data_IF_318480865082
#
_entry.id   IF_318480865082
#
_cell.length_a   1.000
_cell.length_b   1.000
_cell.length_c   1.000
_cell.angle_alpha   90.00
_cell.angle_beta   90.00
_cell.angle_gamma   90.00
#
_symmetry.space_group_name_H-M   'P 1'
#
loop_
_entity.id
_entity.type
_entity.pdbx_description
1 polymer ?
#
# COMPACT_ATOMS: atom_id res chain seq x y z
N UNK A 1 19.33 46.64 -1.10
CA UNK A 1 19.10 45.09 -1.70
C UNK A 1 18.88 44.63 -0.28
N UNK A 2 19.22 44.95 0.86
CA UNK A 2 18.63 43.83 2.11
C UNK A 2 17.24 43.47 2.24
N UNK A 3 16.37 44.74 2.24
CA UNK A 3 14.98 44.72 2.13
C UNK A 3 14.10 43.43 1.64
N UNK A 4 14.51 43.35 0.50
CA UNK A 4 13.45 42.21 -0.68
C UNK A 4 13.85 40.79 -0.29
N UNK A 5 15.03 40.51 0.45
CA UNK A 5 15.28 39.19 0.99
C UNK A 5 14.05 38.99 2.44
N UNK A 6 14.12 39.68 3.27
CA UNK A 6 13.33 39.39 4.34
C UNK A 6 11.74 39.15 4.22
N UNK A 7 11.35 40.02 3.06
CA UNK A 7 9.24 40.05 2.71
C UNK A 7 9.65 38.45 1.22
N UNK A 8 10.92 38.03 1.08
CA UNK A 8 10.59 36.19 0.54
C UNK A 8 10.76 35.43 1.93
N UNK A 9 11.40 35.82 2.37
CA UNK A 9 11.56 34.40 3.81
C UNK A 9 10.36 34.58 4.85
N UNK A 10 9.34 35.77 4.58
CA UNK A 10 8.30 35.99 5.33
C UNK A 10 7.40 35.16 5.11
N UNK A 11 6.90 35.28 3.97
CA UNK A 11 6.45 35.12 2.74
C UNK A 11 6.41 33.26 2.56
N UNK A 12 7.25 33.08 2.50
CA UNK A 12 7.89 31.23 2.64
C UNK A 12 7.67 31.01 3.97
N UNK A 13 7.88 31.37 4.99
CA UNK A 13 7.53 30.55 6.45
C UNK A 13 6.40 30.88 6.55
N UNK A 14 5.27 31.73 6.11
CA UNK A 14 4.11 32.09 6.56
C UNK A 14 2.83 30.97 5.65
N UNK A 15 4.02 30.69 4.64
CA UNK A 15 3.32 29.70 3.68
C UNK A 15 3.53 28.13 3.99
N UNK A 16 5.08 27.96 4.97
CA UNK A 16 4.94 26.74 5.73
C UNK A 16 4.22 26.68 7.06
N UNK A 17 3.28 27.47 7.56
CA UNK A 17 2.25 27.62 8.45
C UNK A 17 1.24 27.47 7.54
N UNK A 18 0.59 27.22 7.16
CA UNK A 18 -0.90 27.28 6.18
C UNK A 18 -0.58 25.69 5.04
N UNK A 19 0.20 24.90 5.56
CA UNK A 19 0.15 23.07 4.99
C UNK A 19 -1.03 22.79 5.28
N UNK A 20 -2.18 23.25 4.42
CA UNK A 20 -3.52 22.93 4.33
C UNK A 20 -3.35 20.88 4.76
N UNK A 21 -3.63 20.17 5.61
CA UNK A 21 -4.04 19.02 6.04
C UNK A 21 -4.26 18.58 4.82
N UNK A 22 -3.32 17.59 4.37
CA UNK A 22 -3.83 16.16 3.48
C UNK A 22 -5.37 15.51 3.84
N UNK A 23 -6.29 16.08 3.16
CA UNK A 23 -8.26 15.69 3.47
C UNK A 23 -8.03 13.79 3.20
N UNK A 24 -8.71 13.59 4.01
CA UNK A 24 -8.80 11.93 3.49
C UNK A 24 -9.85 12.31 2.20
N UNK A 25 -9.65 11.10 1.39
CA UNK A 25 -10.46 10.52 0.17
C UNK A 25 -12.01 10.91 0.44
N UNK A 26 -12.32 10.95 1.59
CA UNK A 26 -13.53 10.50 1.84
C UNK A 26 -14.22 12.31 1.97
N UNK A 27 -13.42 13.22 2.56
CA UNK A 27 -13.52 14.46 3.35
C UNK A 27 -13.27 15.46 1.62
N UNK A 28 -12.05 14.96 0.82
CA UNK A 28 -12.43 15.43 -0.37
C UNK A 28 -13.34 15.30 -0.88
N UNK A 29 -14.05 13.87 -1.44
CA UNK A 29 -15.22 13.63 -1.99
C UNK A 29 -16.71 14.25 -1.74
N UNK A 30 -16.80 14.46 0.14
CA UNK A 30 -17.94 15.44 0.17
C UNK A 30 -17.56 16.95 0.05
N UNK A 31 -16.11 17.59 0.04
CA UNK A 31 -16.20 19.10 -0.13
C UNK A 31 -16.28 18.62 -1.92
N UNK A 32 -16.40 18.27 -2.94
CA UNK A 32 -16.43 17.65 -4.29
C UNK A 32 -18.01 17.50 -4.21
N UNK A 33 -18.94 17.03 -3.64
CA UNK A 33 -20.22 17.05 -3.72
C UNK A 33 -20.48 18.50 -2.96
N UNK A 34 -20.52 18.64 -2.18
CA UNK A 34 -20.82 20.09 -1.66
C UNK A 34 -20.52 21.18 -2.38
N UNK A 35 -19.33 21.32 -3.28
CA UNK A 35 -18.84 22.31 -4.27
C UNK A 35 -20.05 22.40 -5.68
N UNK A 36 -20.46 20.86 -6.06
CA UNK A 36 -22.01 20.83 -6.85
C UNK A 36 -22.92 21.13 -6.41
N UNK A 37 -22.97 20.85 -5.14
CA UNK A 37 -24.78 21.60 -4.57
C UNK A 37 -24.81 22.97 -4.78
N UNK A 38 -23.60 23.86 -4.38
CA UNK A 38 -23.11 25.26 -4.13
C UNK A 38 -23.43 25.81 -5.84
N UNK A 39 -22.94 24.90 -6.73
CA UNK A 39 -23.11 25.72 -8.10
C UNK A 39 -24.56 25.88 -8.56
N UNK A 40 -24.97 24.50 -8.27
CA UNK A 40 -26.69 24.29 -8.45
C UNK A 40 -27.38 25.49 -7.65
N UNK A 41 -27.06 25.93 -6.55
CA UNK A 41 -27.81 26.88 -5.74
C UNK A 41 -27.79 28.08 -6.12
N UNK A 42 -26.67 28.60 -6.39
CA UNK A 42 -26.19 29.68 -6.90
C UNK A 42 -26.80 30.28 -8.44
N UNK A 43 -26.44 29.25 -9.13
CA UNK A 43 -27.34 29.07 -10.40
C UNK A 43 -28.88 29.56 -10.35
N UNK A 44 -29.43 29.11 -9.71
CA UNK A 44 -30.49 29.11 -9.13
C UNK A 44 -31.09 30.69 -8.66
N UNK A 45 -30.06 30.92 -7.85
CA UNK A 45 -30.44 32.35 -7.50
C UNK A 45 -30.14 33.20 -8.11
N UNK A 46 -29.67 32.86 -9.33
CA UNK A 46 -29.20 34.02 -10.25
C UNK A 46 -29.00 33.21 -11.65
N UNK A 47 -29.84 33.97 -12.65
CA UNK A 47 -30.85 33.19 -13.67
C UNK A 47 -29.81 33.46 -15.14
N UNK A 48 -28.95 34.58 -15.02
CA UNK A 48 -27.77 34.64 -16.01
C UNK A 48 -26.68 33.52 -15.67
N UNK A 49 -26.24 33.49 -14.30
CA UNK A 49 -24.94 32.51 -14.00
C UNK A 49 -25.93 31.03 -14.54
N UNK A 50 -27.19 30.49 -14.20
CA UNK A 50 -27.46 29.29 -14.40
C UNK A 50 -27.08 29.29 -15.78
N UNK A 51 -27.46 29.90 -16.91
CA UNK A 51 -27.25 29.79 -18.33
C UNK A 51 -26.13 29.42 -18.90
N UNK A 52 -25.34 30.81 -18.55
CA UNK A 52 -23.52 30.70 -18.54
C UNK A 52 -22.93 29.70 -18.13
N UNK A 53 -23.20 29.25 -16.72
CA UNK A 53 -22.48 28.02 -15.72
C UNK A 53 -22.73 26.64 -16.66
N UNK A 54 -24.16 26.70 -16.86
CA UNK A 54 -24.70 24.95 -16.94
C UNK A 54 -23.73 24.08 -17.94
N UNK A 55 -22.81 24.48 -18.57
CA UNK A 55 -21.43 23.96 -18.97
C UNK A 55 -20.66 23.24 -18.08
N UNK A 56 -20.01 24.07 -17.42
CA UNK A 56 -19.18 23.41 -16.67
C UNK A 56 -19.68 22.91 -15.30
N UNK A 57 -21.29 23.00 -14.55
CA UNK A 57 -21.80 22.54 -13.98
C UNK A 57 -22.22 20.84 -14.47
N UNK A 58 -22.30 20.66 -15.68
CA UNK A 58 -22.82 19.30 -16.33
C UNK A 58 -21.02 18.60 -15.97
N UNK A 59 -19.68 19.21 -16.84
CA UNK A 59 -18.81 18.46 -16.51
C UNK A 59 -18.52 18.56 -15.52
N UNK A 60 -18.51 19.03 -14.21
CA UNK A 60 -18.32 18.88 -12.70
C UNK A 60 -18.88 18.00 -12.49
N UNK A 61 -19.98 17.70 -12.53
CA UNK A 61 -21.47 16.66 -12.31
C UNK A 61 -20.88 15.34 -12.78
N UNK A 62 -19.97 15.31 -14.24
CA UNK A 62 -19.59 14.37 -14.86
C UNK A 62 -18.18 13.57 -13.95
N UNK A 63 -17.59 14.80 -13.94
CA UNK A 63 -16.17 14.37 -13.02
C UNK A 63 -16.18 14.38 -11.44
N UNK A 64 -17.76 14.38 -10.98
CA UNK A 64 -17.66 13.67 -9.67
C UNK A 64 -18.49 12.65 -10.05
N UNK A 65 -19.40 12.50 -10.25
CA UNK A 65 -19.11 10.76 -10.92
C UNK A 65 -18.37 9.94 -10.82
N UNK A 66 -17.20 10.51 -11.70
CA UNK A 66 -15.92 9.73 -11.39
C UNK A 66 -15.39 9.15 -10.25
N UNK A 67 -15.30 10.45 -9.89
CA UNK A 67 -14.69 10.59 -8.12
C UNK A 67 -15.22 9.73 -7.27
N UNK A 68 -16.44 9.13 -7.52
CA UNK A 68 -17.25 8.35 -6.42
C UNK A 68 -17.25 7.05 -6.74
N UNK A 69 -16.59 6.92 -8.14
CA UNK A 69 -16.23 5.83 -8.24
C UNK A 69 -14.74 5.15 -7.81
N UNK A 70 -13.77 6.36 -8.11
CA UNK A 70 -12.51 6.59 -8.07
C UNK A 70 -12.02 7.93 -7.40
N UNK A 71 -12.43 8.12 -6.10
CA UNK A 71 -12.01 9.25 -5.27
C UNK A 71 -10.41 9.49 -5.10
N UNK A 72 -9.55 8.40 -5.28
CA UNK A 72 -8.06 8.58 -5.86
C UNK A 72 -7.49 8.80 -6.77
N UNK A 73 -8.43 9.30 -7.61
CA UNK A 73 -7.81 9.27 -8.91
C UNK A 73 -7.50 10.93 -9.14
N UNK A 74 -6.17 11.55 -8.76
CA UNK A 74 -5.93 12.78 -9.51
C UNK A 74 -6.38 13.35 -10.69
N UNK A 75 -6.39 12.61 -11.62
CA UNK A 75 -6.79 13.31 -12.75
C UNK A 75 -8.06 13.74 -12.88
N UNK A 76 -9.35 13.33 -12.29
CA UNK A 76 -10.36 13.15 -12.00
C UNK A 76 -10.69 14.76 -11.09
N UNK A 77 -10.02 14.92 -10.08
CA UNK A 77 -9.52 15.90 -9.02
C UNK A 77 -9.22 17.23 -10.05
N UNK A 78 -8.63 17.02 -10.74
CA UNK A 78 -8.16 18.01 -11.72
C UNK A 78 -9.08 18.08 -13.27
N UNK A 79 -9.49 17.47 -13.34
CA UNK A 79 -10.79 17.94 -14.46
C UNK A 79 -12.11 18.61 -13.27
N UNK A 80 -12.07 18.34 -11.95
CA UNK A 80 -13.37 18.70 -11.05
C UNK A 80 -13.12 20.39 -11.19
N UNK A 81 -11.54 20.19 -10.34
CA UNK A 81 -11.28 21.86 -10.13
C UNK A 81 -10.99 22.83 -11.54
N UNK A 82 -10.76 22.56 -12.33
CA UNK A 82 -10.49 23.24 -13.93
C UNK A 82 -12.32 23.40 -14.14
N UNK A 83 -13.62 22.93 -14.12
CA UNK A 83 -14.79 22.76 -14.46
C UNK A 83 -15.15 24.11 -13.16
N UNK A 84 -15.12 23.30 -12.04
CA UNK A 84 -15.64 24.43 -11.07
C UNK A 84 -14.98 25.97 -10.75
N UNK A 85 -13.38 25.89 -11.72
CA UNK A 85 -13.17 27.43 -11.41
C UNK A 85 -13.87 28.02 -12.68
N UNK A 86 -14.11 27.55 -13.92
CA UNK A 86 -14.75 27.72 -14.95
C UNK A 86 -15.58 28.37 -14.54
N UNK A 87 -16.86 27.32 -13.65
CA UNK A 87 -18.31 28.49 -13.13
C UNK A 87 -18.11 29.42 -12.40
N UNK A 88 -17.06 29.33 -11.51
CA UNK A 88 -16.39 30.52 -10.71
C UNK A 88 -16.19 31.89 -11.37
N UNK A 89 -15.70 31.90 -12.80
CA UNK A 89 -14.95 32.55 -13.31
C UNK A 89 -15.61 33.43 -14.62
N UNK A 90 -16.68 32.94 -14.42
CA UNK A 90 -18.24 33.28 -15.18
C UNK A 90 -18.96 34.60 -14.38
N UNK A 91 -18.72 34.55 -12.80
CA UNK A 91 -19.18 35.76 -12.21
C UNK A 91 -18.64 36.72 -12.51
N UNK A 92 -16.89 36.56 -12.59
CA UNK A 92 -16.07 37.77 -13.10
C UNK A 92 -16.35 38.27 -14.02
N UNK A 93 -17.02 37.53 -15.05
CA UNK A 93 -17.38 38.33 -16.34
C UNK A 93 -18.92 38.98 -16.69
N UNK A 94 -19.46 38.37 -16.15
CA UNK A 94 -20.73 39.55 -16.21
C UNK A 94 -20.82 40.69 -15.52
N UNK A 95 -21.22 41.89 -16.29
CA UNK A 95 -21.79 42.87 -16.42
C UNK A 95 -21.50 43.34 -14.82
N UNK A 96 -20.84 44.00 -14.06
CA UNK A 96 -21.52 44.46 -12.99
C UNK A 96 -22.91 45.51 -13.62
N UNK A 97 -23.88 46.21 -12.40
CA UNK A 97 -24.19 45.70 -11.75
C UNK A 97 -25.16 44.46 -11.66
N UNK A 98 -25.23 43.04 -11.65
CA UNK A 98 -25.99 42.26 -10.91
C UNK A 98 -26.34 42.13 -9.42
N UNK A 99 -27.63 43.06 -9.13
CA UNK A 99 -27.38 42.44 -7.16
C UNK A 99 -27.64 40.97 -6.88
N UNK A 100 -26.43 40.42 -6.75
CA UNK A 100 -26.90 39.02 -6.33
C UNK A 100 -27.58 39.09 -4.88
N UNK A 101 -28.11 38.49 -4.17
CA UNK A 101 -29.38 38.25 -3.43
C UNK A 101 -27.90 37.99 -2.36
N UNK A 102 -28.23 38.55 -1.05
CA UNK A 102 -27.24 38.22 -0.31
C UNK A 102 -27.05 37.02 -0.12
N UNK A 103 -27.95 36.05 0.40
CA UNK A 103 -27.73 34.36 -0.26
C UNK A 103 -26.97 33.74 -1.20
N UNK A 104 -26.71 34.36 -2.19
CA UNK A 104 -26.20 34.35 -3.51
C UNK A 104 -24.87 34.47 -3.29
N UNK A 105 -24.74 35.88 -2.62
CA UNK A 105 -23.12 35.75 -2.31
C UNK A 105 -22.58 34.71 -1.60
N UNK A 106 -23.45 34.52 -0.37
CA UNK A 106 -23.00 33.11 0.54
C UNK A 106 -23.09 32.61 0.20
N UNK A 107 -23.34 32.14 -0.91
CA UNK A 107 -23.29 30.97 -1.32
C UNK A 107 -21.90 30.45 -2.35
N UNK A 108 -21.90 32.03 -2.83
CA UNK A 108 -21.09 31.68 -4.03
C UNK A 108 -19.58 31.81 -3.18
N UNK A 109 -19.30 32.43 -1.98
CA UNK A 109 -18.63 32.61 -1.35
C UNK A 109 -17.99 31.49 -0.78
N UNK A 110 -19.19 30.32 0.10
CA UNK A 110 -18.35 29.13 0.48
C UNK A 110 -17.96 28.28 -0.92
N UNK A 111 -18.56 28.35 -1.92
CA UNK A 111 -18.17 27.69 -3.23
C UNK A 111 -16.80 27.69 -3.74
N UNK A 112 -16.31 29.28 -3.50
CA UNK A 112 -15.15 29.75 -3.51
C UNK A 112 -14.00 29.25 -2.69
N UNK A 113 -14.32 29.23 -1.28
CA UNK A 113 -13.51 28.22 0.21
C UNK A 113 -13.57 27.08 -0.29
N UNK A 114 -14.42 26.00 -0.93
CA UNK A 114 -14.58 24.72 -1.03
C UNK A 114 -13.65 24.51 -2.43
N UNK A 115 -13.68 25.45 -3.21
CA UNK A 115 -12.93 25.10 -4.84
C UNK A 115 -11.44 25.22 -3.87
N UNK A 116 -11.25 26.48 -3.17
CA UNK A 116 -9.58 26.98 -2.71
C UNK A 116 -8.99 25.55 -1.65
N UNK A 117 -9.87 24.65 -1.03
CA UNK A 117 -9.27 23.89 -0.07
C UNK A 117 -9.01 22.47 -0.90
N UNK A 118 -9.82 22.42 -1.57
CA UNK A 118 -10.10 21.16 -3.23
C UNK A 118 -8.10 21.65 -3.71
N UNK A 119 -7.99 22.44 -3.80
CA UNK A 119 -7.18 23.12 -4.99
C UNK A 119 -5.80 23.05 -3.62
N UNK A 120 -5.30 23.33 -2.59
CA UNK A 120 -4.91 23.04 -1.76
C UNK A 120 -4.35 21.30 -1.42
N UNK A 121 -5.31 21.18 -1.39
CA UNK A 121 -5.25 19.19 -0.98
C UNK A 121 -4.92 18.37 -2.62
N UNK A 122 -5.24 19.09 -3.81
CA UNK A 122 -4.58 18.30 -4.91
C UNK A 122 -2.96 18.93 -4.94
N UNK A 123 -2.54 20.32 -4.56
CA UNK A 123 -1.45 20.73 -4.40
C UNK A 123 -0.61 19.54 -3.60
N UNK A 124 -0.90 19.64 -2.22
CA UNK A 124 -0.25 19.15 -1.49
C UNK A 124 -0.28 17.34 -1.97
N UNK A 125 -1.06 16.78 -2.65
CA UNK A 125 -1.29 15.59 -3.11
C UNK A 125 -0.17 15.32 -4.10
N UNK A 126 0.27 16.53 -5.23
CA UNK A 126 1.36 16.69 -6.06
C UNK A 126 2.20 16.62 -5.60
N UNK A 127 2.90 17.68 -4.24
CA UNK A 127 4.18 17.13 -3.93
C UNK A 127 4.26 16.73 -2.92
N UNK A 128 3.31 15.55 -2.56
CA UNK A 128 4.09 14.24 -1.63
C UNK A 128 4.32 13.43 -3.17
N UNK A 129 4.11 13.36 -3.95
CA UNK A 129 4.10 12.42 -5.08
C UNK A 129 5.55 12.84 -5.79
N UNK A 130 5.64 13.72 -5.83
CA UNK A 130 7.18 14.58 -6.27
C UNK A 130 8.27 14.58 -5.03
N UNK A 131 7.27 14.38 -3.71
CA UNK A 131 8.92 14.10 -2.77
C UNK A 131 9.39 12.51 -2.60
N UNK A 132 8.04 11.63 -2.99
CA UNK A 132 8.28 10.28 -3.63
C UNK A 132 9.31 9.84 -4.13
N UNK A 133 8.69 10.72 -5.74
CA UNK A 133 9.95 10.03 -6.87
C UNK A 133 11.15 10.78 -7.12
N UNK A 134 11.61 11.70 -5.71
CA UNK A 134 12.41 12.22 -5.43
C UNK A 134 13.36 11.81 -4.47
N UNK A 135 13.10 10.79 -3.82
CA UNK A 135 13.72 10.11 -2.53
C UNK A 135 14.18 9.29 -3.45
N UNK A 136 15.97 9.66 -3.11
CA UNK A 136 17.17 8.81 -3.48
C UNK A 136 17.28 7.52 -2.73
N UNK A 137 16.12 6.92 -2.09
CA UNK A 137 15.95 5.52 -1.44
C UNK A 137 14.77 5.64 -1.10
N UNK A 138 14.05 5.47 -2.38
CA UNK A 138 12.61 5.33 -2.34
C UNK A 138 12.29 3.83 -2.37
N UNK A 139 13.04 2.94 -2.34
CA UNK A 139 12.58 1.09 -1.75
C UNK A 139 13.79 0.94 -0.45
N UNK A 140 13.76 2.04 0.33
CA UNK A 140 14.57 2.15 1.56
C UNK A 140 15.52 1.41 1.85
N UNK A 141 16.25 1.24 1.15
CA UNK A 141 18.14 0.12 0.65
C UNK A 141 18.99 0.78 2.08
N UNK A 142 18.77 1.70 2.60
CA UNK A 142 19.43 2.09 3.80
C UNK A 142 18.74 1.65 4.87
N UNK A 143 17.99 1.73 5.07
CA UNK A 143 16.76 0.50 6.20
C UNK A 143 17.87 -0.96 7.49
N UNK A 144 18.73 -1.36 6.16
CA UNK A 144 19.19 -2.78 6.68
C UNK A 144 20.59 -2.84 6.19
N UNK A 145 20.90 -1.88 5.49
CA UNK A 145 22.25 -1.74 5.02
C UNK A 145 23.66 -2.37 6.34
N UNK A 146 23.23 -1.76 7.52
CA UNK A 146 23.89 -1.94 8.69
C UNK A 146 24.57 -3.21 9.23
N UNK A 147 22.77 -3.69 9.21
CA UNK A 147 22.70 -4.85 9.67
C UNK A 147 22.86 -6.34 8.73
N UNK A 148 22.90 -5.78 7.48
CA UNK A 148 23.14 -6.81 6.56
C UNK A 148 24.49 -7.20 6.31
N UNK A 149 25.59 -5.65 6.98
CA UNK A 149 26.68 -5.84 6.82
C UNK A 149 27.37 -6.53 8.03
N UNK A 150 27.07 -6.79 8.91
CA UNK A 150 26.83 -7.84 10.11
C UNK A 150 26.43 -8.95 10.66
N UNK A 151 25.76 -9.50 8.98
CA UNK A 151 25.37 -10.59 9.39
C UNK A 151 26.59 -11.32 8.42
N UNK A 152 27.10 -12.35 9.39
CA UNK A 152 27.93 -13.44 8.70
C UNK A 152 27.58 -14.14 7.74
N UNK A 153 28.13 -14.81 7.12
CA UNK A 153 27.79 -16.01 5.75
C UNK A 153 26.71 -17.05 6.94
N UNK A 154 25.92 -17.48 5.58
CA UNK A 154 25.18 -18.49 6.29
C UNK A 154 25.85 -20.05 6.32
N UNK A 155 25.16 -20.74 7.15
CA UNK A 155 25.77 -22.15 7.79
C UNK A 155 24.66 -22.84 6.91
N UNK A 156 25.57 -24.51 6.59
CA UNK A 156 24.72 -25.21 6.16
C UNK A 156 23.98 -26.13 7.55
N UNK A 157 24.48 -26.23 8.48
CA UNK A 157 23.81 -26.26 9.66
C UNK A 157 22.72 -25.98 10.27
N UNK A 158 22.79 -24.12 9.88
CA UNK A 158 22.06 -23.85 10.29
C UNK A 158 21.24 -22.35 8.79
N UNK A 159 19.92 -23.43 7.99
CA UNK A 159 19.84 -22.61 6.76
C UNK A 159 19.42 -21.13 7.44
N UNK A 160 19.62 -20.28 6.32
CA UNK A 160 19.09 -18.40 6.73
C UNK A 160 17.93 -18.41 5.98
N UNK A 161 16.81 -17.95 6.34
CA UNK A 161 15.64 -17.88 6.24
C UNK A 161 15.43 -16.22 6.46
N UNK A 162 14.47 -15.45 5.26
CA UNK A 162 14.55 -14.33 5.18
C UNK A 162 13.23 -13.83 5.01
N UNK A 163 12.93 -13.43 6.33
CA UNK A 163 10.73 -12.95 5.83
C UNK A 163 11.16 -11.64 5.76
N UNK A 164 11.00 -11.30 4.28
CA UNK A 164 10.45 -10.20 3.57
C UNK A 164 9.08 -10.00 3.57
N UNK A 165 8.94 -8.47 3.94
CA UNK A 165 7.25 -8.02 4.04
C UNK A 165 7.43 -6.82 4.55
N UNK A 166 6.21 -5.69 5.12
CA UNK A 166 5.77 -4.67 5.37
C UNK A 166 5.74 -4.93 6.75
N UNK A 167 4.95 -3.87 7.65
CA UNK A 167 4.59 -3.57 8.83
C UNK A 167 4.24 -5.19 9.79
N UNK A 168 3.75 -5.71 9.22
CA UNK A 168 3.31 -7.10 9.78
C UNK A 168 4.57 -8.21 9.78
N UNK A 169 5.41 -7.99 9.40
CA UNK A 169 6.73 -8.74 9.17
C UNK A 169 7.78 -7.98 10.16
N UNK A 170 8.00 -6.73 9.85
CA UNK A 170 8.52 -5.83 10.34
C UNK A 170 8.27 -5.57 12.24
N UNK A 171 7.40 -5.51 12.61
CA UNK A 171 6.89 -6.30 14.01
C UNK A 171 7.22 -6.77 14.64
N UNK A 172 7.40 -8.21 13.56
CA UNK A 172 7.40 -9.69 13.93
C UNK A 172 8.55 -9.93 14.90
N UNK A 173 8.91 -9.73 16.11
CA UNK A 173 10.07 -10.57 16.93
C UNK A 173 10.54 -11.82 16.86
N UNK A 174 10.91 -12.33 16.04
CA UNK A 174 11.15 -13.65 15.67
C UNK A 174 11.88 -14.17 16.14
N UNK A 175 12.92 -13.81 16.75
CA UNK A 175 13.68 -14.36 18.55
C UNK A 175 12.67 -14.71 19.46
N UNK A 176 11.59 -13.93 19.77
CA UNK A 176 10.70 -14.09 20.45
C UNK A 176 9.86 -15.56 20.23
N UNK A 177 9.58 -16.26 19.26
CA UNK A 177 8.83 -16.74 18.72
C UNK A 177 9.58 -18.08 18.09
N UNK A 178 10.65 -17.99 17.48
CA UNK A 178 11.63 -19.31 16.97
C UNK A 178 12.53 -19.63 17.91
N UNK A 179 13.27 -18.65 18.34
CA UNK A 179 14.09 -18.95 19.79
C UNK A 179 15.78 -18.47 19.02
N UNK A 180 17.11 -18.31 19.61
CA UNK A 180 17.90 -17.76 18.98
C UNK A 180 18.74 -18.73 18.20
N UNK A 181 18.29 -19.89 17.86
CA UNK A 181 19.30 -21.46 17.20
C UNK A 181 18.83 -20.93 16.08
N UNK A 182 17.56 -20.63 15.56
CA UNK A 182 17.45 -20.72 13.68
C UNK A 182 18.31 -19.01 13.04
N UNK A 183 18.76 -19.10 11.79
CA UNK A 183 19.37 -18.30 11.32
C UNK A 183 17.78 -17.96 10.44
N UNK A 184 17.13 -17.00 11.45
CA UNK A 184 15.53 -15.82 10.83
C UNK A 184 15.82 -15.06 10.59
N UNK A 185 16.15 -14.12 9.91
CA UNK A 185 16.20 -12.56 9.59
C UNK A 185 15.32 -11.80 8.74
N UNK A 186 14.72 -10.93 9.84
CA UNK A 186 13.77 -10.03 9.39
C UNK A 186 13.81 -8.96 8.58
N UNK A 187 13.97 -8.75 7.71
CA UNK A 187 13.53 -7.88 6.44
C UNK A 187 11.80 -6.91 5.94
N UNK A 188 11.11 -6.76 7.33
CA UNK A 188 9.95 -6.42 7.04
C UNK A 188 10.10 -4.83 6.90
N UNK A 189 9.79 -3.97 6.44
CA UNK A 189 9.60 -2.56 6.31
C UNK A 189 7.95 -2.13 6.34
N UNK A 190 7.30 -0.98 7.17
CA UNK A 190 6.12 -0.79 7.59
C UNK A 190 6.08 0.16 6.21
N UNK A 191 4.67 -0.39 5.92
CA UNK A 191 3.97 0.52 4.53
C UNK A 191 4.35 0.56 3.61
N UNK A 192 5.35 -1.05 3.09
CA UNK A 192 5.96 -1.09 2.10
C UNK A 192 5.19 -1.70 0.95
N UNK A 193 4.69 -1.80 -0.22
CA UNK A 193 4.27 -2.05 -1.30
C UNK A 193 5.20 -3.43 -2.02
N UNK A 194 4.50 -3.87 -3.13
CA UNK A 194 5.48 -5.63 -3.91
C UNK A 194 6.90 -4.20 -4.52
N UNK A 195 5.91 -3.11 -5.43
CA UNK A 195 7.35 -3.03 -6.17
C UNK A 195 8.42 -2.35 -4.90
N UNK A 196 7.91 -2.03 -3.98
CA UNK A 196 9.47 -1.47 -3.11
C UNK A 196 10.05 -2.35 -2.48
N UNK A 197 9.19 -3.53 -1.91
CA UNK A 197 10.20 -4.86 -1.76
C UNK A 197 10.96 -5.52 -2.96
N UNK A 198 10.73 -5.35 -4.04
CA UNK A 198 11.32 -5.63 -5.72
C UNK A 198 12.69 -4.77 -5.65
N UNK A 199 12.37 -3.68 -5.24
CA UNK A 199 13.73 -2.69 -5.16
C UNK A 199 14.79 -2.95 -4.15
N UNK A 200 14.31 -3.86 -3.52
CA UNK A 200 15.24 -4.26 -2.75
C UNK A 200 15.71 -5.56 -2.72
N UNK A 201 15.42 -6.43 -3.38
CA UNK A 201 15.51 -7.80 -3.43
C UNK A 201 17.04 -8.12 -3.67
N UNK A 202 17.62 -7.35 -4.34
CA UNK A 202 19.39 -7.60 -4.50
C UNK A 202 19.98 -7.34 -3.18
N UNK A 203 19.71 -6.27 -2.32
CA UNK A 203 20.25 -5.92 -1.05
C UNK A 203 19.91 -6.88 0.01
N UNK A 204 18.85 -6.90 0.21
CA UNK A 204 17.98 -7.14 1.15
C UNK A 204 17.26 -9.28 1.87
N UNK A 205 17.52 -9.72 0.38
CA UNK A 205 17.58 -11.18 -0.30
C UNK A 205 18.72 -11.80 -0.67
N UNK A 206 18.93 -11.31 -1.98
CA UNK A 206 20.38 -12.45 -2.42
C UNK A 206 21.46 -12.09 -2.27
N UNK A 207 22.04 -10.86 -1.18
CA UNK A 207 23.35 -11.08 -1.27
C UNK A 207 23.44 -11.86 -0.13
N UNK A 208 22.38 -11.60 0.59
CA UNK A 208 22.38 -12.05 2.17
C UNK A 208 22.55 -14.15 2.06
N UNK A 209 22.22 -14.42 1.19
CA UNK A 209 22.36 -15.46 0.45
C UNK A 209 21.17 -16.68 1.16
N UNK A 210 19.71 -16.35 1.44
CA UNK A 210 19.54 -17.34 2.34
C UNK A 210 18.84 -18.40 1.22
N UNK A 211 18.62 -20.09 2.03
CA UNK A 211 18.17 -20.94 1.49
C UNK A 211 16.75 -20.47 1.44
N UNK A 212 15.76 -19.69 2.02
CA UNK A 212 14.68 -19.41 1.81
C UNK A 212 14.36 -18.60 2.07
N UNK A 213 13.00 -17.17 1.39
CA UNK A 213 12.64 -16.36 1.17
C UNK A 213 11.02 -16.56 1.20
N UNK A 214 10.35 -16.24 3.01
CA UNK A 214 9.02 -15.91 2.94
C UNK A 214 8.67 -14.37 2.81
N UNK A 215 7.76 -14.51 2.25
CA UNK A 215 7.41 -13.31 1.51
C UNK A 215 5.71 -12.97 1.99
N UNK A 216 5.45 -12.18 2.50
CA UNK A 216 4.31 -11.39 3.49
C UNK A 216 3.70 -10.11 2.88
N UNK A 217 3.31 -9.96 2.01
CA UNK A 217 3.14 -9.04 1.10
C UNK A 217 1.91 -8.61 0.20
N UNK A 218 0.99 -7.58 -0.25
CA UNK A 218 0.11 -7.04 -0.91
C UNK A 218 -0.68 -6.00 -0.31
N UNK A 219 -1.03 -6.28 1.44
CA UNK A 219 -1.91 -5.73 2.02
C UNK A 219 -2.06 -3.89 1.72
N UNK A 220 -0.77 -3.45 1.74
CA UNK A 220 -0.31 -2.02 1.29
C UNK A 220 -0.44 -1.72 0.14
N UNK A 221 -0.68 -2.83 -0.89
CA UNK A 221 -0.91 -2.05 -2.19
C UNK A 221 -2.47 -2.52 -2.59
N UNK A 222 -3.03 -3.33 -2.10
CA UNK A 222 -4.68 -3.05 -1.72
C UNK A 222 -4.72 -1.78 -0.98
N UNK A 223 -4.27 -1.46 -0.57
CA UNK A 223 -4.95 -0.39 0.83
C UNK A 223 -4.68 1.01 -0.07
N UNK A 224 -3.87 1.22 -0.87
CA UNK A 224 -3.56 2.14 -1.84
C UNK A 224 -3.90 2.11 -3.20
N UNK A 225 -5.30 1.08 -3.81
CA UNK A 225 -5.73 1.01 -4.33
C UNK A 225 -4.96 0.40 -6.00
N UNK A 226 -3.60 -0.13 -6.04
CA UNK A 226 -3.26 -0.76 -6.59
C UNK A 226 -3.83 -2.00 -7.32
N UNK A 227 -4.15 -2.23 -8.65
CA UNK A 227 -4.54 -2.93 -9.13
C UNK A 227 -4.11 -4.63 -8.72
N UNK A 228 -4.84 -5.53 -8.27
CA UNK A 228 -4.52 -7.10 -8.14
C UNK A 228 -3.33 -7.38 -9.01
N UNK A 229 -3.52 -7.13 -11.03
CA UNK A 229 -2.95 -7.89 -11.54
C UNK A 229 -1.18 -6.92 -11.33
N UNK A 230 -1.23 -5.70 -10.79
CA UNK A 230 0.16 -5.44 -10.25
C UNK A 230 0.96 -6.08 -9.22
N UNK A 231 0.23 -6.50 -8.30
CA UNK A 231 0.86 -7.08 -6.84
C UNK A 231 0.94 -8.27 -7.92
N UNK A 232 0.16 -9.61 -8.67
CA UNK A 232 0.90 -10.49 -9.22
C UNK A 232 2.09 -10.00 -9.94
N UNK A 233 2.12 -9.31 -10.78
CA UNK A 233 3.31 -9.45 -11.65
C UNK A 233 4.39 -8.96 -10.39
N UNK A 234 4.30 -8.33 -9.50
CA UNK A 234 5.45 -8.11 -8.23
C UNK A 234 6.05 -9.12 -7.57
N UNK A 235 4.95 -10.27 -7.41
CA UNK A 235 5.11 -11.19 -6.57
C UNK A 235 5.46 -12.18 -7.54
N UNK A 236 5.25 -12.26 -8.72
CA UNK A 236 5.66 -13.34 -10.03
C UNK A 236 7.39 -12.80 -10.07
N UNK A 237 7.81 -11.49 -10.52
CA UNK A 237 8.99 -11.19 -10.05
C UNK A 237 9.95 -11.39 -9.05
N UNK A 238 9.52 -11.11 -7.87
CA UNK A 238 10.24 -11.37 -6.39
C UNK A 238 10.63 -13.49 -6.79
N UNK A 239 9.61 -13.97 -7.07
CA UNK A 239 9.98 -15.57 -6.98
C UNK A 239 10.60 -15.70 -8.39
N UNK A 240 10.67 -15.40 -9.40
CA UNK A 240 11.77 -15.50 -10.52
C UNK A 240 13.02 -14.78 -10.20
N UNK A 241 13.53 -14.13 -9.12
CA UNK A 241 14.14 -12.98 -9.27
C UNK A 241 15.00 -14.47 -7.87
N UNK A 242 13.99 -15.19 -7.00
CA UNK A 242 14.32 -16.14 -5.78
C UNK A 242 15.04 -17.40 -6.84
N UNK A 243 14.63 -18.10 -7.44
CA UNK A 243 14.77 -19.05 -8.27
C UNK A 243 15.87 -19.02 -8.92
N UNK A 244 16.22 -17.93 -9.49
CA UNK A 244 17.33 -17.12 -10.56
C UNK A 244 18.48 -17.15 -9.45
N UNK A 245 18.74 -16.98 -8.08
CA UNK A 245 19.61 -17.05 -7.50
C UNK A 245 19.40 -18.20 -6.37
N UNK A 246 19.52 -19.26 -6.98
CA UNK A 246 18.11 -20.68 -6.04
C UNK A 246 18.30 -20.64 -4.98
N UNK A 247 17.65 -19.34 -4.30
CA UNK A 247 16.46 -19.27 -3.36
C UNK A 247 15.30 -19.86 -3.19
N UNK A 248 14.61 -20.56 -2.12
CA UNK A 248 13.48 -21.27 -2.32
C UNK A 248 12.24 -20.11 -1.85
N UNK A 249 11.35 -19.41 -2.67
CA UNK A 249 10.38 -18.73 -2.54
C UNK A 249 9.29 -19.23 -2.01
N UNK A 250 8.55 -18.72 -0.63
CA UNK A 250 7.77 -19.43 0.20
C UNK A 250 6.74 -18.15 0.04
N UNK A 251 5.48 -18.12 0.16
CA UNK A 251 4.71 -17.21 0.05
C UNK A 251 3.61 -16.62 0.86
N UNK A 252 3.15 -16.40 1.69
CA UNK A 252 2.24 -15.95 2.86
C UNK A 252 0.70 -15.39 2.29
N UNK A 253 -0.27 -16.13 2.60
CA UNK A 253 -1.34 -15.73 2.58
C UNK A 253 -1.48 -14.33 2.92
N UNK A 254 -2.23 -13.08 2.63
CA UNK A 254 -2.71 -11.70 3.17
C UNK A 254 -3.64 -11.93 3.99
N UNK A 255 -2.99 -11.27 5.48
CA UNK A 255 -3.98 -11.63 6.44
C UNK A 255 -5.53 -10.88 6.02
N UNK A 256 -6.53 -11.08 7.13
CA UNK A 256 -8.03 -10.99 6.63
C UNK A 256 -7.71 -9.37 7.72
N UNK A 257 -9.02 -8.48 7.74
CA UNK A 257 -8.89 -7.43 8.38
C UNK A 257 -10.19 -7.18 8.84
N UNK A 258 -10.58 -6.05 9.96
CA UNK A 258 -11.63 -5.86 10.71
C UNK A 258 -11.71 -4.46 10.55
N UNK A 259 -13.01 -4.11 11.18
CA UNK A 259 -13.87 -2.55 11.43
C UNK A 259 -14.07 -2.82 13.45
N UNK A 260 -13.67 -4.14 13.71
CA UNK A 260 -13.83 -4.35 15.50
C UNK A 260 -13.97 -3.34 16.62
N UNK A 261 -11.98 -2.21 16.41
CA UNK A 261 -11.76 -1.36 17.10
C UNK A 261 -12.06 -0.09 16.13
N UNK A 262 -12.95 -0.07 15.58
CA UNK A 262 -13.24 1.48 14.98
C UNK A 262 -13.78 2.43 15.52
N UNK A 263 -14.66 1.83 17.21
CA UNK A 263 -15.23 2.77 17.71
C UNK A 263 -13.85 3.20 19.22
N UNK A 264 -13.14 2.71 19.18
CA UNK A 264 -11.66 2.84 19.94
C UNK A 264 -11.02 4.15 18.85
N UNK A 265 -10.94 3.65 17.67
CA UNK A 265 -10.38 4.86 16.69
C UNK A 265 -10.77 4.82 15.77
N UNK A 266 -11.74 5.73 15.11
CA UNK A 266 -12.06 5.44 13.65
C UNK A 266 -10.87 5.34 12.45
N UNK A 267 -9.92 5.67 12.97
CA UNK A 267 -8.83 4.81 11.48
C UNK A 267 -8.91 3.56 11.53
N UNK A 268 -9.45 2.87 12.37
CA UNK A 268 -9.37 1.28 12.32
C UNK A 268 -10.96 0.49 11.93
N UNK A 269 -11.64 1.51 10.75
CA UNK A 269 -12.64 0.78 9.61
C UNK A 269 -11.77 0.62 8.97
N UNK A 270 -11.20 -0.25 8.72
CA UNK A 270 -9.94 -1.15 7.94
C UNK A 270 -10.42 -2.10 6.68
N UNK A 271 -11.95 -2.00 6.49
CA UNK A 271 -12.61 -2.62 5.25
C UNK A 271 -12.98 -1.70 4.50
N UNK A 272 -13.31 -0.51 4.94
CA UNK A 272 -13.59 0.42 4.10
C UNK A 272 -12.44 0.45 2.80
N UNK A 273 -11.26 0.38 3.09
CA UNK A 273 -9.98 0.64 1.95
C UNK A 273 -9.33 -0.58 2.38
N UNK A 274 -9.66 -1.62 2.68
CA UNK A 274 -8.81 -2.87 2.66
C UNK A 274 -9.85 -3.84 2.28
N UNK A 275 -11.09 -4.09 1.81
CA UNK A 275 -12.13 -4.51 1.20
C UNK A 275 -11.79 -6.30 1.06
N UNK A 276 -12.52 -6.96 1.89
CA UNK A 276 -12.09 -8.80 1.90
C UNK A 276 -12.26 -9.19 1.10
N UNK A 277 -13.19 -8.87 -0.29
CA UNK A 277 -13.19 -9.40 -1.30
C UNK A 277 -11.77 -9.79 -2.31
N UNK A 278 -11.07 -8.17 -2.02
CA UNK A 278 -9.77 -7.86 -2.77
C UNK A 278 -8.12 -8.71 -1.94
N UNK A 279 -8.39 -9.09 -0.54
CA UNK A 279 -7.73 -9.61 -0.32
C UNK A 279 -8.00 -11.27 -0.68
N UNK A 280 -9.19 -11.75 -0.56
CA UNK A 280 -9.55 -13.06 -1.06
C UNK A 280 -9.24 -13.15 -2.84
N UNK A 281 -9.65 -12.05 -3.44
CA UNK A 281 -9.11 -12.64 -4.72
C UNK A 281 -7.64 -12.82 -5.00
N UNK A 282 -7.09 -11.91 -4.60
CA UNK A 282 -4.88 -11.86 -4.17
C UNK A 282 -5.14 -13.26 -3.61
N UNK A 283 -5.42 -14.03 -2.23
CA UNK A 283 -5.20 -15.04 -1.79
C UNK A 283 -5.36 -16.41 -2.81
N UNK A 284 -6.51 -15.94 -3.21
CA UNK A 284 -6.92 -16.92 -4.23
C UNK A 284 -5.70 -16.86 -5.87
N UNK A 285 -5.31 -16.04 -6.23
CA UNK A 285 -4.59 -15.86 -7.27
C UNK A 285 -3.02 -16.27 -6.40
N UNK A 286 -2.76 -16.13 -5.42
CA UNK A 286 -1.26 -16.50 -4.80
C UNK A 286 -1.04 -18.13 -4.39
N UNK A 287 -2.24 -18.88 -4.09
CA UNK A 287 -2.33 -20.29 -4.11
C UNK A 287 -2.10 -20.78 -4.84
N UNK A 288 -3.10 -20.92 -6.27
CA UNK A 288 -2.83 -20.66 -7.43
C UNK A 288 -1.71 -21.04 -8.06
N UNK A 289 -0.95 -19.82 -8.00
CA UNK A 289 0.78 -19.53 -8.10
C UNK A 289 1.55 -20.25 -7.90
N UNK A 290 1.45 -20.59 -6.23
CA UNK A 290 2.23 -21.09 -5.48
C UNK A 290 1.86 -22.83 -5.77
N UNK A 291 0.71 -23.30 -6.27
CA UNK A 291 0.50 -24.45 -6.75
C UNK A 291 1.16 -25.12 -8.15
N UNK A 292 0.73 -24.07 -9.10
CA UNK A 292 1.61 -24.64 -9.92
C UNK A 292 2.77 -24.26 -10.54
N UNK A 293 3.84 -23.54 -9.42
CA UNK A 293 4.82 -22.85 -9.59
C UNK A 293 5.78 -24.31 -8.44
N UNK A 294 5.11 -24.94 -7.98
CA UNK A 294 5.60 -25.89 -6.68
C UNK A 294 5.96 -25.28 -5.36
N UNK A 295 6.00 -23.69 -5.20
CA UNK A 295 5.95 -23.19 -4.28
C UNK A 295 5.63 -23.61 -2.80
N UNK A 296 6.00 -23.41 -1.54
CA UNK A 296 5.40 -23.66 -0.36
C UNK A 296 4.32 -22.42 -0.39
N UNK A 297 3.00 -22.79 0.13
CA UNK A 297 1.92 -21.78 0.31
C UNK A 297 2.04 -21.54 1.77
N UNK A 298 1.70 -20.59 2.65
CA UNK A 298 1.86 -20.70 4.26
C UNK A 298 0.16 -19.40 4.19
N UNK A 299 -0.83 -20.62 4.82
CA UNK A 299 -2.14 -20.10 5.08
C UNK A 299 -1.95 -19.38 6.44
N UNK A 300 -1.84 -18.61 6.69
CA UNK A 300 -2.22 -17.34 7.90
C UNK A 300 -3.65 -16.88 7.87
N UNK A 301 -4.63 -16.80 6.67
CA UNK A 301 -5.66 -16.42 6.50
C UNK A 301 -6.44 -17.51 7.19
N UNK A 302 -6.57 -18.09 7.17
CA UNK A 302 -7.87 -19.25 7.36
C UNK A 302 -7.42 -19.62 9.08
N UNK A 303 -6.29 -19.01 9.80
CA UNK A 303 -5.50 -19.52 10.95
C UNK A 303 -6.28 -17.93 11.58
N UNK A 304 -6.69 -17.39 11.20
CA UNK A 304 -6.71 -15.24 11.54
C UNK A 304 -8.02 -15.25 11.44
N UNK A 305 -8.64 -15.72 10.20
CA UNK A 305 -10.24 -15.06 10.28
C UNK A 305 -11.47 -16.09 11.14
N UNK A 306 -12.17 -14.72 11.54
CA UNK A 306 -12.79 -15.70 12.12
C UNK A 306 -14.57 -16.24 11.13
N UNK A 307 -15.83 -16.48 11.64
CA UNK A 307 -16.91 -16.77 11.23
C UNK A 307 -17.53 -16.15 10.48
N UNK A 308 -17.31 -14.22 10.10
CA UNK A 308 -17.69 -13.47 9.43
C UNK A 308 -17.00 -12.87 8.69
N UNK A 309 -15.84 -13.75 8.58
CA UNK A 309 -14.78 -13.28 7.39
C UNK A 309 -14.06 -12.54 7.47
N UNK A 310 -13.48 -11.75 8.87
CA UNK A 310 -12.51 -10.81 9.63
C UNK A 310 -11.61 -11.04 10.20
N UNK A 311 -11.06 -10.20 10.28
CA UNK A 311 -9.76 -10.72 11.57
C UNK A 311 -10.27 -10.61 12.88
N UNK A 312 -10.25 -11.84 13.44
CA UNK A 312 -10.42 -11.82 14.88
C UNK A 312 -10.01 -10.69 15.92
N UNK A 313 -11.22 -10.31 16.61
CA UNK A 313 -10.48 -9.00 17.43
C UNK A 313 -9.84 -9.17 18.49
N UNK A 314 -9.49 -10.23 19.05
CA UNK A 314 -8.56 -10.58 19.82
C UNK A 314 -7.20 -10.99 19.54
N UNK A 315 -7.01 -10.78 18.38
CA UNK A 315 -5.87 -10.88 17.59
C UNK A 315 -4.68 -10.24 17.18
N UNK A 316 -5.50 -8.78 16.92
CA UNK A 316 -5.16 -7.35 16.63
C UNK A 316 -5.83 -6.76 17.18
N UNK A 317 -5.25 -4.95 17.62
CA UNK A 317 -6.17 -4.29 18.22
C UNK A 317 -6.03 -2.63 17.39
N UNK A 318 -5.97 -3.44 16.64
CA UNK A 318 -6.05 -2.00 15.05
C UNK A 318 -6.97 -2.86 13.86
N UNK A 319 -6.82 -3.93 13.84
CA UNK A 319 -8.15 -4.53 13.29
C UNK A 319 -7.20 -4.72 11.66
N UNK A 320 -5.71 -4.84 11.98
CA UNK A 320 -5.03 -4.74 10.75
C UNK A 320 -4.07 -5.97 11.30
N UNK A 321 -3.06 -5.49 12.14
CA UNK A 321 -1.51 -6.35 12.89
C UNK A 321 -1.85 -6.72 13.77
N UNK A 322 -1.31 -7.97 13.58
CA UNK A 322 -1.06 -8.94 14.80
C UNK A 322 -0.68 -8.34 15.90
N UNK A 323 -1.00 -8.73 17.20
CA UNK A 323 -0.78 -8.52 18.25
C UNK A 323 0.19 -9.92 18.89
N UNK A 324 0.51 -9.80 19.84
CA UNK A 324 1.36 -11.10 20.61
C UNK A 324 0.75 -12.48 20.16
N UNK A 325 -1.11 -12.37 20.38
CA UNK A 325 -1.49 -13.78 20.58
C UNK A 325 -1.33 -14.19 18.04
N UNK A 326 -2.03 -12.86 17.78
CA UNK A 326 -1.84 -13.15 16.47
C UNK A 326 -0.62 -14.30 15.77
N UNK A 327 0.53 -13.35 16.62
CA UNK A 327 1.94 -13.87 15.85
C UNK A 327 2.04 -15.26 16.70
N UNK A 328 1.56 -15.77 17.82
CA UNK A 328 2.06 -17.27 18.38
C UNK A 328 1.05 -17.82 17.35
N UNK A 329 -0.12 -17.39 16.72
CA UNK A 329 -0.82 -18.44 15.98
C UNK A 329 0.07 -18.33 14.33
N UNK A 330 0.61 -17.55 14.15
CA UNK A 330 1.34 -17.63 12.87
C UNK A 330 2.43 -18.13 12.72
N UNK A 331 3.71 -18.18 14.25
CA UNK A 331 4.40 -18.53 14.04
C UNK A 331 4.38 -19.84 13.88
N UNK A 332 4.00 -20.86 14.52
CA UNK A 332 3.79 -22.31 14.20
C UNK A 332 3.71 -22.80 12.70
N UNK A 333 2.14 -21.92 12.45
CA UNK A 333 2.40 -22.19 10.41
C UNK A 333 3.50 -22.00 9.67
N UNK A 334 4.46 -20.93 9.87
CA UNK A 334 5.48 -20.72 9.05
C UNK A 334 6.80 -21.70 9.56
N UNK A 335 6.79 -22.32 10.42
CA UNK A 335 7.77 -22.79 10.77
C UNK A 335 7.10 -24.43 10.38
N UNK A 336 6.13 -24.60 10.26
CA UNK A 336 6.33 -26.41 9.44
C UNK A 336 6.53 -26.15 8.56
N UNK A 337 5.72 -24.92 7.68
CA UNK A 337 6.12 -25.02 6.42
C UNK A 337 7.40 -25.18 5.80
N UNK A 338 8.42 -24.00 6.59
CA UNK A 338 10.34 -23.85 6.45
C UNK A 338 11.01 -24.99 6.87
N UNK A 339 10.53 -25.79 7.78
CA UNK A 339 10.53 -27.41 8.28
C UNK A 339 10.28 -28.27 7.21
N UNK A 340 8.94 -28.32 6.38
CA UNK A 340 8.75 -29.09 5.43
C UNK A 340 10.23 -28.47 4.03
N UNK A 341 9.94 -27.92 4.06
CA UNK A 341 11.39 -27.51 3.06
C UNK A 341 12.50 -28.27 2.92
N UNK A 342 12.57 -27.75 4.54
CA UNK A 342 14.26 -28.51 5.25
C UNK A 342 14.01 -30.09 4.86
N UNK A 343 12.74 -30.51 5.31
CA UNK A 343 13.27 -32.00 5.39
C UNK A 343 13.54 -32.57 3.33
N UNK A 344 12.73 -32.15 3.03
CA UNK A 344 12.51 -32.45 1.56
C UNK A 344 13.67 -32.91 0.96
N UNK A 345 14.93 -32.32 1.37
CA UNK A 345 15.76 -32.23 0.59
C UNK A 345 17.47 -33.08 1.18
N UNK A 346 16.70 -33.46 2.10
CA UNK A 346 17.54 -34.58 3.24
C UNK A 346 17.24 -36.28 2.78
N UNK A 347 16.52 -36.32 1.20
CA UNK A 347 16.82 -37.38 0.62
C UNK A 347 18.05 -37.83 0.63
N UNK A 348 18.85 -38.72 1.20
CA UNK A 348 20.25 -39.21 0.32
C UNK A 348 20.06 -39.31 -0.97
N UNK A 349 21.59 -38.61 -1.42
CA UNK A 349 21.44 -39.14 -2.59
C UNK A 349 21.56 -40.82 -2.55
N UNK A 350 21.49 -41.43 -3.86
CA UNK A 350 21.31 -42.46 -3.98
C UNK A 350 22.86 -42.55 -4.46
N UNK A 351 22.98 -43.34 -3.71
CA UNK A 351 24.80 -43.83 -3.55
C UNK A 351 25.02 -44.42 -5.24
N UNK A 352 25.28 -43.63 -6.19
CA UNK A 352 25.51 -44.09 -7.53
C UNK A 352 26.44 -44.94 -7.30
N UNK A 353 26.45 -46.71 -7.36
CA UNK A 353 27.01 -47.69 -7.32
C UNK A 353 28.76 -47.20 -8.00
N UNK A 354 29.14 -47.76 -6.98
CA UNK A 354 30.62 -47.40 -7.04
C UNK A 354 31.35 -48.07 -7.99
N UNK A 355 32.13 -46.95 -9.15
CA UNK A 355 33.17 -47.62 -10.22
C UNK A 355 33.54 -48.74 -9.84
N UNK A 356 33.74 -49.38 -9.08
CA UNK A 356 33.76 -50.55 -8.24
C UNK A 356 32.66 -52.32 -8.49
N UNK A 357 31.54 -51.53 -8.82
CA UNK A 357 30.51 -52.65 -8.99
C UNK A 357 30.12 -52.40 -10.50
N UNK A 358 30.67 -51.15 -11.10
CA UNK A 358 30.41 -51.48 -12.29
C UNK A 358 31.92 -52.41 -13.25
N UNK A 359 32.92 -52.30 -12.57
CA UNK A 359 34.40 -53.19 -13.39
C UNK A 359 33.89 -54.94 -13.08
N UNK A 360 33.33 -55.03 -11.91
CA UNK A 360 33.10 -56.23 -11.92
C UNK A 360 31.83 -56.86 -12.63
N UNK A 361 31.29 -56.59 -13.60
CA UNK A 361 30.25 -56.97 -14.28
C UNK A 361 30.65 -56.90 -15.97
N UNK A 362 32.14 -56.40 -16.27
CA UNK A 362 32.41 -57.05 -17.59
C UNK A 362 33.28 -58.06 -17.42
N UNK A 363 33.78 -58.66 -16.52
CA UNK A 363 34.19 -60.16 -16.40
C UNK A 363 33.43 -61.22 -16.00
N UNK A 364 33.01 -61.18 -16.34
CA UNK A 364 31.26 -62.42 -16.54
C UNK A 364 30.73 -63.43 -17.56
#
# INVERSE_FOLDING_TARGET
MKWLACFWAAAAMAWAQSGGALLSNQDALKLEQRAVQLMESTGLAVPGLARAGAPALEDARQALANLETAPQNAGYTFTFLGDARAYLSISDTVPKPYPFPDEGRRQFGELRDAVDRLDAHFRALLDSKDAQLRNPDRDNLKRYTEANEKLGPPSPEKPRVVFLGDSITDGWRLKEYYGGERDFVNRGIGGQITGEMLGRMQADVIELKPRLVLVLAGINDLGRGVAVSTIENNLSMIADLAEAHHIEPMFASVLPVSDYHKDVNPQYARTARLAPAKILELNGWLKNFCEQRHFPYVDYYSALVDKAGFLQADLADDGLHPNAKGYRIMAPIALAAIDNVAKLEVKPAKKKGGLREWLQKEHK
#
